data_IF_005943718166
#
_entry.id   IF_005943718166
#
_cell.length_a   1.000
_cell.length_b   1.000
_cell.length_c   1.000
_cell.angle_alpha   90.00
_cell.angle_beta   90.00
_cell.angle_gamma   90.00
#
_symmetry.space_group_name_H-M   'P 1'
#
loop_
_entity.id
_entity.type
_entity.pdbx_description
1 polymer ?
#
# COMPACT_ATOMS: atom_id res chain seq x y z
N UNK A 1 -47.59 -4.18 37.84
CA UNK A 1 -47.63 -3.43 36.44
C UNK A 1 -47.75 -1.95 36.74
N UNK A 2 -46.48 -1.51 36.96
CA UNK A 2 -46.13 -0.49 35.93
C UNK A 2 -44.95 -0.12 35.16
N UNK A 3 -44.79 0.14 33.95
CA UNK A 3 -43.84 0.41 32.92
C UNK A 3 -43.28 1.64 33.10
N UNK A 4 -42.25 1.30 33.36
CA UNK A 4 -41.14 2.64 33.80
C UNK A 4 -40.50 3.04 32.16
N UNK A 5 -41.06 4.25 32.40
CA UNK A 5 -40.73 5.05 30.44
C UNK A 5 -39.30 4.97 30.52
N UNK A 6 -38.70 4.48 29.39
CA UNK A 6 -37.75 4.75 28.54
C UNK A 6 -37.48 6.11 28.23
N UNK A 7 -36.78 7.44 28.50
CA UNK A 7 -36.55 8.61 28.39
C UNK A 7 -35.38 8.79 27.10
N UNK A 8 -36.17 8.71 25.61
CA UNK A 8 -35.85 8.55 25.08
C UNK A 8 -34.75 9.98 24.80
N UNK A 9 -33.35 10.34 25.15
CA UNK A 9 -32.42 10.66 25.11
C UNK A 9 -32.01 11.02 23.70
N UNK A 10 -32.81 12.06 22.66
CA UNK A 10 -32.62 12.89 21.64
C UNK A 10 -31.02 13.72 22.06
N UNK A 11 -30.22 12.70 21.54
CA UNK A 11 -28.90 13.05 20.56
C UNK A 11 -29.15 14.03 19.49
N UNK A 12 -29.05 15.62 19.87
CA UNK A 12 -28.82 16.99 18.89
C UNK A 12 -27.65 15.81 18.05
N UNK A 13 -27.68 15.60 17.00
CA UNK A 13 -26.55 15.57 15.77
C UNK A 13 -26.58 17.15 15.30
N UNK A 14 -25.72 17.64 15.38
CA UNK A 14 -25.21 18.74 14.83
C UNK A 14 -25.30 18.78 13.28
N UNK A 15 -26.29 19.22 12.45
CA UNK A 15 -26.48 19.39 10.79
C UNK A 15 -25.37 19.43 10.64
N UNK A 16 -24.55 18.55 9.64
CA UNK A 16 -23.11 18.42 8.97
C UNK A 16 -23.59 19.70 7.86
N UNK A 17 -23.12 20.93 8.41
CA UNK A 17 -22.60 21.59 7.12
C UNK A 17 -21.88 21.48 6.06
N UNK A 18 -22.29 20.94 4.75
CA UNK A 18 -21.72 21.04 3.81
C UNK A 18 -21.46 21.77 2.94
N UNK A 19 -20.54 22.35 3.20
CA UNK A 19 -19.26 23.05 2.31
C UNK A 19 -19.10 22.72 0.65
N UNK A 20 -19.92 23.44 -0.25
CA UNK A 20 -19.09 23.11 -2.12
C UNK A 20 -18.12 23.05 -1.65
N UNK A 21 -17.15 22.27 -1.78
CA UNK A 21 -16.02 21.92 -1.95
C UNK A 21 -15.43 21.43 -3.75
N UNK A 22 -15.16 22.81 -4.31
CA UNK A 22 -14.90 22.66 -5.63
C UNK A 22 -16.01 22.41 -6.69
N UNK A 23 -15.95 22.64 -7.95
CA UNK A 23 -16.26 22.70 -9.07
C UNK A 23 -15.64 21.61 -9.53
N UNK A 24 -17.01 20.56 -10.46
CA UNK A 24 -16.47 19.21 -11.10
C UNK A 24 -15.70 19.80 -12.38
N UNK A 25 -14.88 19.07 -13.03
CA UNK A 25 -14.07 19.00 -13.74
C UNK A 25 -13.89 18.08 -14.94
N UNK A 26 -13.68 17.66 -15.99
CA UNK A 26 -13.78 16.54 -16.73
C UNK A 26 -12.32 16.73 -16.95
N UNK A 27 -11.17 15.72 -17.43
CA UNK A 27 -10.06 15.73 -17.67
C UNK A 27 -9.39 13.87 -18.35
N UNK A 28 -8.14 14.29 -18.99
CA UNK A 28 -7.80 12.95 -19.62
C UNK A 28 -6.82 12.59 -19.04
N UNK A 29 -6.51 11.39 -18.60
CA UNK A 29 -5.17 10.74 -17.81
C UNK A 29 -4.39 10.26 -18.84
N UNK A 30 -3.40 10.20 -19.01
CA UNK A 30 -2.11 9.95 -19.63
C UNK A 30 -1.36 8.91 -18.85
N UNK A 31 -0.91 7.31 -20.14
CA UNK A 31 -1.15 7.54 -21.43
C UNK A 31 -2.20 6.93 -21.95
N UNK A 32 -3.13 6.36 -21.03
CA UNK A 32 -4.53 5.71 -21.24
C UNK A 32 -5.61 7.17 -21.49
N UNK A 33 -5.70 7.69 -22.39
CA UNK A 33 -6.71 8.59 -22.83
C UNK A 33 -8.32 7.94 -21.90
N UNK A 34 -8.42 8.12 -21.06
CA UNK A 34 -9.29 7.66 -20.17
C UNK A 34 -10.15 8.96 -19.58
N UNK A 35 -11.14 9.52 -19.79
CA UNK A 35 -11.72 10.61 -19.17
C UNK A 35 -11.90 10.00 -17.73
N UNK A 36 -11.82 11.49 -16.99
CA UNK A 36 -12.56 10.95 -15.51
C UNK A 36 -12.72 12.46 -14.82
N UNK A 37 -13.70 12.73 -13.85
CA UNK A 37 -14.43 13.64 -12.90
C UNK A 37 -13.56 13.31 -11.72
N UNK A 38 -13.32 14.73 -11.44
CA UNK A 38 -13.02 15.44 -10.27
C UNK A 38 -13.09 17.01 -9.79
N UNK A 39 -13.27 16.87 -8.40
CA UNK A 39 -13.25 18.18 -7.70
C UNK A 39 -12.16 19.41 -7.74
N UNK A 40 -12.28 20.27 -8.69
CA UNK A 40 -11.02 21.25 -8.79
C UNK A 40 -10.82 22.05 -6.99
N UNK A 41 -9.52 21.57 -6.80
CA UNK A 41 -9.55 22.24 -5.40
C UNK A 41 -8.90 23.67 -4.99
N UNK A 42 -9.47 24.29 -6.54
CA UNK A 42 -9.25 25.68 -6.38
C UNK A 42 -8.18 26.22 -6.92
N UNK A 43 -8.74 27.72 -7.34
CA UNK A 43 -7.88 28.95 -7.78
C UNK A 43 -6.30 29.11 -6.48
N UNK A 44 -6.82 28.76 -5.59
CA UNK A 44 -5.55 29.47 -4.45
C UNK A 44 -4.59 28.08 -4.78
N UNK A 45 -5.10 26.55 -4.48
CA UNK A 45 -3.88 25.54 -4.76
C UNK A 45 -3.23 25.48 -6.00
N UNK A 46 -4.24 25.73 -6.79
CA UNK A 46 -3.48 25.77 -8.15
C UNK A 46 -2.46 26.62 -8.79
N UNK A 47 -2.59 28.14 -7.81
CA UNK A 47 -1.41 29.27 -7.83
C UNK A 47 -0.78 28.87 -7.46
N UNK A 48 -0.75 27.65 -5.86
CA UNK A 48 0.39 27.80 -4.85
C UNK A 48 1.47 26.53 -6.07
N UNK A 49 0.85 25.50 -6.81
CA UNK A 49 1.46 24.92 -7.44
C UNK A 49 2.03 25.40 -8.37
N UNK A 50 1.74 26.29 -9.44
CA UNK A 50 2.04 27.26 -10.12
C UNK A 50 3.34 28.17 -9.56
N UNK A 51 3.65 28.97 -8.63
CA UNK A 51 4.33 29.22 -7.87
C UNK A 51 5.51 28.32 -7.62
N UNK A 52 5.35 27.20 -6.66
CA UNK A 52 6.09 26.08 -6.42
C UNK A 52 6.79 25.37 -7.65
N UNK A 53 6.51 25.25 -8.72
CA UNK A 53 6.97 24.72 -9.92
C UNK A 53 7.35 25.97 -11.06
N UNK A 54 7.49 27.18 -10.73
CA UNK A 54 7.74 28.39 -11.26
C UNK A 54 7.32 28.36 -12.64
N UNK A 55 5.70 27.75 -13.05
CA UNK A 55 5.07 27.44 -14.58
C UNK A 55 4.35 28.34 -14.75
N UNK A 56 3.91 29.06 -15.78
CA UNK A 56 3.37 30.08 -16.12
C UNK A 56 1.67 28.96 -16.75
N UNK A 57 1.74 27.54 -17.03
CA UNK A 57 0.65 26.98 -17.07
C UNK A 57 -0.30 26.90 -16.21
N UNK A 58 -1.51 26.51 -16.88
CA UNK A 58 -3.12 26.58 -15.85
C UNK A 58 -2.99 25.16 -14.92
N UNK A 59 -2.13 25.27 -14.24
CA UNK A 59 -1.75 24.16 -13.00
C UNK A 59 -2.86 23.73 -12.16
N UNK A 60 -3.87 22.36 -12.17
CA UNK A 60 -4.72 22.07 -11.38
C UNK A 60 -4.42 21.41 -10.35
N UNK A 61 -4.80 20.94 -8.72
CA UNK A 61 -5.15 20.31 -8.27
C UNK A 61 -6.42 19.42 -8.38
N UNK A 62 -6.71 18.66 -8.10
CA UNK A 62 -8.15 17.23 -8.89
C UNK A 62 -8.10 16.67 -7.79
N UNK A 63 -9.43 16.51 -6.70
CA UNK A 63 -9.55 15.38 -6.08
C UNK A 63 -10.64 14.53 -6.24
N UNK A 64 -10.76 13.12 -6.18
CA UNK A 64 -11.67 12.54 -6.28
C UNK A 64 -12.40 11.69 -5.08
N UNK A 65 -13.51 12.24 -5.30
CA UNK A 65 -14.31 11.59 -4.38
C UNK A 65 -15.32 9.97 -4.71
N UNK A 66 -15.96 9.33 -4.20
CA UNK A 66 -16.65 8.45 -4.35
C UNK A 66 -18.46 8.20 -5.17
N UNK A 67 -18.43 9.51 -5.39
CA UNK A 67 -20.00 10.73 -5.96
C UNK A 67 -19.61 10.52 -7.53
N UNK A 68 -18.39 10.33 -7.83
CA UNK A 68 -18.05 10.96 -8.99
C UNK A 68 -18.33 9.65 -9.73
N UNK A 69 -17.95 10.00 -11.52
CA UNK A 69 -18.23 9.13 -12.52
C UNK A 69 -16.69 8.04 -12.51
N UNK A 70 -17.11 6.52 -12.70
CA UNK A 70 -15.95 5.54 -12.32
C UNK A 70 -15.71 5.06 -13.96
N UNK A 71 -14.47 5.28 -14.32
CA UNK A 71 -14.87 4.55 -15.81
C UNK A 71 -13.37 3.46 -15.93
N UNK A 72 -12.28 3.75 -14.96
CA UNK A 72 -10.84 2.96 -14.96
C UNK A 72 -11.13 1.50 -13.83
N UNK A 73 -10.21 0.50 -14.98
CA UNK A 73 -10.19 -0.91 -14.44
C UNK A 73 -8.90 -0.78 -14.21
N UNK A 74 -8.19 -2.02 -13.64
CA UNK A 74 -6.76 -2.37 -13.94
C UNK A 74 -6.51 -3.40 -15.02
N UNK A 75 -5.90 -3.30 -15.75
CA UNK A 75 -6.08 -4.18 -16.52
C UNK A 75 -5.44 -4.96 -16.22
N UNK A 76 -5.70 -6.49 -16.36
CA UNK A 76 -5.09 -8.14 -15.80
C UNK A 76 -5.26 -9.22 -16.70
N UNK A 77 -5.09 -10.38 -16.55
CA UNK A 77 -4.93 -11.60 -17.71
C UNK A 77 -3.57 -12.28 -17.57
N UNK A 78 -3.92 -13.55 -17.95
CA UNK A 78 -3.11 -14.60 -18.21
C UNK A 78 -1.51 -14.19 -18.59
N UNK A 79 -1.55 -12.94 -19.65
CA UNK A 79 -0.28 -12.58 -20.19
C UNK A 79 0.94 -11.69 -19.29
N UNK A 80 -0.14 -11.58 -18.13
CA UNK A 80 0.54 -10.73 -16.78
C UNK A 80 0.94 -10.56 -15.53
N UNK A 81 0.57 -12.76 -15.54
CA UNK A 81 0.74 -12.97 -14.19
C UNK A 81 0.37 -14.56 -14.80
N UNK A 82 1.52 -15.67 -13.92
CA UNK A 82 1.78 -17.28 -13.62
C UNK A 82 0.57 -17.52 -13.26
N UNK A 83 -0.48 -17.06 -12.78
CA UNK A 83 -1.53 -17.44 -12.14
C UNK A 83 -2.89 -16.46 -12.83
N UNK A 84 -3.62 -18.06 -12.58
CA UNK A 84 -4.68 -17.43 -13.20
C UNK A 84 -5.73 -16.83 -12.11
N UNK A 85 -5.89 -15.62 -12.65
CA UNK A 85 -6.25 -14.03 -11.87
C UNK A 85 -7.75 -14.42 -12.25
N UNK A 86 -8.80 -15.05 -11.73
CA UNK A 86 -10.24 -14.97 -11.55
C UNK A 86 -10.63 -13.82 -10.55
N UNK A 87 -10.62 -12.75 -10.74
CA UNK A 87 -11.35 -11.38 -10.05
C UNK A 87 -11.52 -10.79 -10.63
N UNK A 88 -12.73 -10.24 -10.81
CA UNK A 88 -13.59 -8.69 -11.29
C UNK A 88 -12.24 -7.78 -11.47
N UNK A 89 -12.61 -6.91 -12.19
CA UNK A 89 -11.82 -6.10 -12.51
C UNK A 89 -11.42 -4.76 -10.99
N UNK A 90 -10.17 -4.76 -10.69
CA UNK A 90 -10.10 -4.01 -9.63
C UNK A 90 -9.79 -1.98 -10.13
N UNK A 91 -10.75 -1.51 -9.89
CA UNK A 91 -11.03 0.33 -9.95
C UNK A 91 -10.00 0.51 -9.67
N UNK A 92 -9.36 1.54 -10.60
CA UNK A 92 -8.55 2.48 -10.63
C UNK A 92 -8.79 4.26 -10.46
N UNK A 93 -8.34 4.82 -10.01
CA UNK A 93 -8.56 6.36 -10.18
C UNK A 93 -7.02 7.38 -10.99
N UNK A 94 -6.17 7.64 -10.21
CA UNK A 94 -4.91 8.50 -10.81
C UNK A 94 -3.86 7.34 -10.70
N UNK A 95 -4.24 6.56 -10.42
CA UNK A 95 -2.87 5.24 -10.60
C UNK A 95 -2.47 5.47 -12.01
N UNK A 96 -1.61 4.46 -12.51
CA UNK A 96 -0.87 4.36 -13.77
C UNK A 96 -2.00 2.82 -14.17
N UNK A 97 -1.92 1.62 -13.68
CA UNK A 97 -1.96 0.61 -14.26
C UNK A 97 -2.79 -0.14 -13.08
N UNK A 98 -2.66 -0.57 -11.64
CA UNK A 98 -2.59 -1.11 -10.42
C UNK A 98 -3.14 -0.34 -9.28
N UNK A 99 -3.86 -0.91 -8.42
CA UNK A 99 -4.56 -0.31 -7.30
C UNK A 99 -2.78 -0.30 -6.26
N UNK A 100 -2.23 -0.96 -6.06
CA UNK A 100 -0.78 -1.49 -5.13
C UNK A 100 0.47 -1.55 -6.17
N UNK A 101 1.40 -1.22 -6.07
CA UNK A 101 2.53 -1.74 -6.45
C UNK A 101 3.19 -2.52 -5.43
N UNK A 102 3.79 -3.37 -5.66
CA UNK A 102 5.05 -3.87 -4.44
C UNK A 102 6.50 -4.04 -5.44
N UNK A 103 7.07 -3.53 -4.12
CA UNK A 103 8.91 -3.74 -4.26
C UNK A 103 9.58 -4.92 -3.27
N UNK A 104 10.26 -5.95 -4.03
CA UNK A 104 10.88 -6.31 -2.97
C UNK A 104 12.22 -5.57 -2.59
N UNK A 105 12.70 -5.48 -1.30
CA UNK A 105 14.11 -4.80 -1.17
C UNK A 105 15.50 -5.96 -1.68
N UNK A 106 15.54 -7.02 -2.46
CA UNK A 106 16.29 -7.67 -2.81
C UNK A 106 16.45 -7.43 -4.57
N UNK A 107 15.18 -7.25 -5.08
CA UNK A 107 14.97 -6.91 -6.11
C UNK A 107 15.61 -5.39 -6.58
N UNK A 108 15.84 -3.96 -5.72
CA UNK A 108 16.21 -3.07 -5.30
C UNK A 108 18.34 -3.49 -5.44
N UNK A 109 18.61 -3.89 -4.44
CA UNK A 109 19.61 -4.59 -4.12
C UNK A 109 20.48 -5.09 -5.57
N UNK A 110 19.39 -5.93 -6.29
CA UNK A 110 19.68 -6.83 -7.42
C UNK A 110 20.27 -5.45 -8.67
N UNK A 111 19.34 -4.63 -8.46
CA UNK A 111 19.56 -3.77 -9.72
C UNK A 111 20.26 -2.64 -9.01
N UNK A 112 20.61 -2.02 -7.79
CA UNK A 112 21.66 -1.55 -7.56
C UNK A 112 23.25 -2.19 -7.81
N UNK A 113 23.41 -3.20 -8.02
CA UNK A 113 24.39 -3.95 -8.41
C UNK A 113 25.04 -3.52 -9.80
N UNK A 114 24.13 -3.26 -11.07
CA UNK A 114 24.23 -3.32 -12.45
C UNK A 114 23.87 -2.09 -12.63
N UNK A 115 23.87 -0.82 -11.84
CA UNK A 115 23.65 0.29 -12.22
C UNK A 115 24.60 1.35 -11.64
N UNK A 116 25.16 1.94 -13.15
CA UNK A 116 26.61 2.63 -13.40
C UNK A 116 26.32 3.90 -13.26
N UNK A 117 25.01 4.68 -12.05
CA UNK A 117 24.98 5.96 -11.80
C UNK A 117 25.76 6.24 -10.65
N UNK A 118 26.04 7.25 -10.27
CA UNK A 118 27.31 7.82 -9.63
C UNK A 118 26.59 7.74 -7.71
N UNK A 119 25.19 7.33 -7.79
CA UNK A 119 24.48 7.45 -6.38
C UNK A 119 23.94 5.85 -6.68
N UNK A 120 23.78 5.18 -5.43
CA UNK A 120 22.61 4.17 -5.72
C UNK A 120 21.00 4.62 -6.24
N UNK A 121 20.26 3.77 -6.49
CA UNK A 121 18.71 3.76 -6.91
C UNK A 121 18.03 3.68 -5.45
N UNK A 122 17.58 5.05 -5.13
CA UNK A 122 16.24 4.28 -3.63
C UNK A 122 14.85 4.02 -4.19
N UNK A 123 14.34 3.47 -3.21
CA UNK A 123 13.08 2.46 -3.35
C UNK A 123 11.77 3.52 -3.85
N UNK A 124 12.10 4.96 -3.41
CA UNK A 124 11.21 5.74 -3.30
C UNK A 124 11.19 6.08 -5.78
N UNK A 125 11.68 6.25 -6.16
CA UNK A 125 11.70 6.35 -7.44
C UNK A 125 10.93 5.24 -8.05
N UNK A 126 10.61 3.91 -7.14
CA UNK A 126 9.69 2.65 -8.01
C UNK A 126 8.45 3.13 -7.62
N UNK A 127 8.06 4.45 -6.39
CA UNK A 127 7.05 4.50 -6.14
C UNK A 127 6.18 2.90 -5.06
N UNK A 128 6.22 2.33 -4.88
CA UNK A 128 5.94 1.20 -4.50
C UNK A 128 4.77 1.41 -3.15
N UNK A 129 3.92 0.76 -3.09
CA UNK A 129 2.80 1.05 -1.85
C UNK A 129 3.50 -0.03 -0.61
N UNK A 130 3.91 -0.59 -1.11
CA UNK A 130 4.71 -2.05 -0.26
C UNK A 130 5.75 -2.11 -0.74
N UNK A 131 6.69 -2.31 0.67
CA UNK A 131 7.91 -3.14 0.26
C UNK A 131 8.20 -3.90 1.21
N UNK A 132 8.84 -5.01 0.41
CA UNK A 132 8.58 -6.31 1.20
C UNK A 132 10.04 -6.77 1.25
N UNK A 133 10.71 -7.38 2.31
CA UNK A 133 12.25 -7.72 2.72
C UNK A 133 11.81 -8.95 3.92
N UNK A 134 12.61 -10.06 3.26
CA UNK A 134 12.69 -11.17 4.40
C UNK A 134 12.59 -10.97 5.64
N UNK A 135 12.16 -11.44 6.89
CA UNK A 135 12.72 -11.44 8.20
C UNK A 135 13.35 -12.52 8.80
N UNK A 136 14.03 -12.58 9.61
CA UNK A 136 14.55 -13.07 9.85
C UNK A 136 14.63 -13.27 11.50
N UNK A 137 14.56 -14.59 11.89
CA UNK A 137 14.07 -14.26 13.63
C UNK A 137 14.77 -14.34 14.51
N UNK A 138 15.09 -13.47 15.66
CA UNK A 138 15.79 -13.22 16.57
C UNK A 138 15.45 -14.26 17.40
N UNK A 139 16.24 -14.45 18.74
CA UNK A 139 16.52 -15.20 19.88
C UNK A 139 14.85 -15.44 20.64
N UNK A 140 14.07 -14.32 20.66
CA UNK A 140 13.40 -13.96 21.11
C UNK A 140 12.14 -15.22 20.58
N UNK A 141 12.20 -15.74 19.85
CA UNK A 141 11.17 -17.34 19.56
C UNK A 141 11.00 -18.46 20.55
N UNK A 142 12.72 -18.50 20.77
CA UNK A 142 12.72 -19.06 21.99
C UNK A 142 12.34 -19.41 23.59
N UNK A 143 11.82 -17.99 23.74
CA UNK A 143 11.36 -17.30 24.98
C UNK A 143 9.90 -18.26 24.83
N UNK A 144 9.19 -18.90 26.37
CA UNK A 144 8.17 -19.39 26.23
C UNK A 144 7.34 -18.01 26.93
N UNK A 145 6.05 -18.20 25.84
CA UNK A 145 4.92 -16.69 26.62
C UNK A 145 4.72 -16.83 27.80
N UNK A 146 4.04 -17.96 28.26
CA UNK A 146 3.64 -17.83 29.34
C UNK A 146 4.53 -18.04 30.87
N UNK A 147 5.65 -18.90 30.57
CA UNK A 147 6.93 -18.77 31.41
C UNK A 147 8.22 -17.10 31.52
N UNK A 148 8.32 -16.99 30.25
CA UNK A 148 9.15 -15.94 29.85
C UNK A 148 10.71 -16.85 30.00
N UNK A 149 10.31 -18.35 30.14
CA UNK A 149 11.89 -18.75 30.05
C UNK A 149 12.15 -19.45 28.87
N UNK A 150 13.91 -19.28 28.97
CA UNK A 150 14.29 -19.43 27.07
C UNK A 150 14.45 -21.05 27.02
N UNK A 151 13.82 -21.43 26.33
CA UNK A 151 13.98 -22.87 25.83
C UNK A 151 15.41 -23.56 25.79
N UNK A 152 16.01 -24.24 26.51
CA UNK A 152 17.52 -24.55 27.17
C UNK A 152 17.84 -25.27 25.40
N UNK A 153 17.37 -25.88 24.70
CA UNK A 153 17.73 -26.50 23.12
C UNK A 153 17.53 -25.29 22.01
N UNK A 154 17.45 -23.52 22.68
CA UNK A 154 17.24 -23.10 21.41
C UNK A 154 15.85 -23.45 20.71
N UNK A 155 14.79 -24.47 20.96
CA UNK A 155 13.74 -24.29 19.87
C UNK A 155 12.86 -23.26 19.90
N UNK A 156 12.26 -22.64 18.93
CA UNK A 156 12.30 -23.48 17.37
C UNK A 156 13.26 -22.88 16.47
N UNK A 157 14.03 -22.53 17.05
CA UNK A 157 15.19 -21.54 16.10
C UNK A 157 16.17 -22.71 15.70
N UNK A 158 16.43 -23.74 16.17
CA UNK A 158 17.54 -24.83 16.07
C UNK A 158 16.98 -26.10 14.64
N UNK A 159 15.32 -26.04 15.31
CA UNK A 159 14.69 -26.44 13.75
C UNK A 159 14.35 -25.85 12.96
N UNK A 160 14.15 -24.51 12.75
CA UNK A 160 14.48 -23.87 11.78
C UNK A 160 15.56 -23.78 10.91
N UNK A 161 16.46 -24.28 11.29
CA UNK A 161 17.99 -23.95 10.45
C UNK A 161 18.41 -25.01 9.95
N UNK A 162 17.48 -26.12 10.43
CA UNK A 162 17.62 -27.60 9.33
C UNK A 162 16.80 -27.18 7.80
N UNK A 163 15.59 -26.02 8.03
CA UNK A 163 14.55 -26.28 6.34
C UNK A 163 14.42 -25.00 5.85
N UNK A 164 14.69 -23.68 6.76
CA UNK A 164 14.74 -22.17 6.34
C UNK A 164 15.53 -21.36 6.39
N UNK A 165 16.36 -22.08 6.00
CA UNK A 165 17.81 -21.31 6.12
C UNK A 165 18.08 -20.84 3.93
N UNK A 166 18.37 -19.61 3.93
CA UNK A 166 18.03 -19.32 2.52
C UNK A 166 18.92 -19.38 1.28
N UNK A 167 18.70 -19.85 0.06
CA UNK A 167 19.71 -20.42 -0.66
C UNK A 167 19.50 -19.70 -1.70
N UNK A 168 21.07 -19.65 -2.57
CA UNK A 168 20.90 -19.18 -4.05
C UNK A 168 21.02 -17.58 -3.86
N UNK A 169 20.14 -16.41 -4.42
CA UNK A 169 20.45 -15.41 -4.93
C UNK A 169 20.68 -14.32 -3.11
N UNK A 170 20.04 -14.91 -2.15
CA UNK A 170 20.35 -14.35 -1.22
C UNK A 170 20.87 -14.63 -0.13
N UNK A 171 21.10 -15.94 -0.25
CA UNK A 171 22.16 -16.75 0.82
C UNK A 171 23.17 -15.97 1.34
N UNK A 172 23.95 -15.36 0.65
CA UNK A 172 25.01 -13.82 1.49
C UNK A 172 24.54 -13.37 2.42
N UNK A 173 23.69 -12.69 1.65
CA UNK A 173 22.58 -11.76 2.95
C UNK A 173 22.25 -12.12 3.97
N UNK A 174 21.47 -13.36 3.98
CA UNK A 174 20.47 -14.02 5.48
C UNK A 174 22.12 -15.20 6.15
N UNK A 175 23.07 -15.52 5.25
CA UNK A 175 23.89 -16.63 6.00
C UNK A 175 23.22 -17.69 6.71
N UNK A 176 23.34 -18.03 7.70
CA UNK A 176 22.78 -19.38 8.14
C UNK A 176 21.53 -18.95 8.93
N UNK A 177 20.87 -17.87 9.26
CA UNK A 177 19.65 -17.41 10.03
C UNK A 177 18.60 -18.06 8.79
N UNK A 178 17.56 -18.34 9.88
CA UNK A 178 16.46 -19.28 8.92
C UNK A 178 15.31 -17.95 8.79
N UNK A 179 14.89 -17.82 7.77
CA UNK A 179 13.76 -17.21 7.08
C UNK A 179 12.40 -17.21 7.57
N UNK A 180 11.79 -16.83 8.49
CA UNK A 180 10.44 -17.38 8.65
C UNK A 180 9.06 -16.30 8.11
N UNK A 181 9.39 -15.77 8.07
CA UNK A 181 8.17 -14.61 7.85
C UNK A 181 9.00 -13.08 6.90
N UNK A 182 7.63 -12.53 6.59
CA UNK A 182 7.95 -11.37 5.73
C UNK A 182 7.66 -10.36 6.63
N UNK A 183 8.67 -8.93 6.43
CA UNK A 183 8.26 -7.48 6.56
C UNK A 183 7.94 -6.86 5.95
N UNK A 184 6.48 -6.21 5.54
CA UNK A 184 5.62 -5.07 5.15
C UNK A 184 6.55 -4.04 5.88
N UNK A 185 6.19 -2.90 5.15
CA UNK A 185 6.23 -1.57 5.28
C UNK A 185 4.75 -1.21 5.13
N UNK A 186 4.00 -0.59 5.92
CA UNK A 186 2.82 0.22 5.43
C UNK A 186 3.42 1.68 4.86
N UNK A 187 3.36 2.19 3.25
CA UNK A 187 3.58 3.58 2.97
C UNK A 187 2.46 4.52 3.11
N UNK A 188 1.16 3.72 2.82
CA UNK A 188 -0.21 4.90 2.60
C UNK A 188 -1.17 3.73 3.88
N UNK A 189 -1.79 4.50 4.90
CA UNK A 189 -2.75 3.67 5.54
C UNK A 189 -3.81 4.01 5.30
N UNK A 190 -4.59 2.29 5.97
CA UNK A 190 -5.83 2.63 5.71
C UNK A 190 -6.46 1.73 6.62
N UNK A 191 -8.08 1.38 7.00
CA UNK A 191 -8.50 0.32 7.75
C UNK A 191 -8.59 -0.63 7.38
N UNK A 192 -8.37 -1.79 7.70
CA UNK A 192 -8.47 -3.61 7.08
C UNK A 192 -9.02 -4.26 8.72
N UNK A 193 -9.71 -5.02 8.24
CA UNK A 193 -10.92 -5.62 8.98
C UNK A 193 -10.52 -7.29 8.87
N UNK A 194 -10.69 -7.84 9.83
CA UNK A 194 -10.63 -9.98 9.54
C UNK A 194 -12.01 -9.81 8.69
N UNK A 195 -11.60 -10.92 7.90
CA UNK A 195 -12.19 -11.33 6.50
C UNK A 195 -12.08 -10.83 5.51
N UNK A 196 -11.43 -9.30 5.20
CA UNK A 196 -11.09 -8.63 4.25
C UNK A 196 -10.06 -9.58 3.03
N UNK A 197 -10.50 -9.90 1.94
CA UNK A 197 -9.51 -10.80 0.80
C UNK A 197 -7.86 -9.78 0.63
N UNK A 198 -7.49 -10.37 0.93
CA UNK A 198 -5.59 -10.10 0.72
C UNK A 198 -5.44 -10.81 -0.49
N UNK A 199 -5.12 -9.94 -1.36
CA UNK A 199 -4.94 -10.06 -2.61
C UNK A 199 -3.16 -10.08 -2.56
N UNK A 200 -2.44 -10.83 -3.31
CA UNK A 200 -1.08 -11.38 -2.98
C UNK A 200 -1.23 -11.88 -4.76
N UNK A 201 -0.49 -10.60 -5.94
CA UNK A 201 -0.25 -10.86 -7.23
C UNK A 201 1.06 -11.37 -7.29
#
# INVERSE_FOLDING_TARGET
>A
MKKSGTDDVKVNVEELEYVKVGEIGEFFIYPVKSMKDGYDCGNEIGNFIKNVFGSSADLRLIYHSESLFRQRYSIYGSQYSNSNVTTRPHEVRFQADAPYNIVTQQSLNDQNKSYNGSNQIVVERFRPIILVRPCTRCNQITTDPETTEKHLKMEPSKELRNYRVAKGRIEKEYRKNPVFDIQLGIKNGGVIKVGDDVFVN
#
